data_IF_935540517307
#
_entry.id   IF_935540517307
#
_cell.length_a   1.000
_cell.length_b   1.000
_cell.length_c   1.000
_cell.angle_alpha   90.00
_cell.angle_beta   90.00
_cell.angle_gamma   90.00
#
_symmetry.space_group_name_H-M   'P 1'
#
loop_
_entity.id
_entity.type
_entity.pdbx_description
1 polymer ?
#
# COMPACT_ATOMS: atom_id res chain seq x y z
N UNK A 1 -34.58 15.39 5.78
CA UNK A 1 -32.77 14.67 5.77
C UNK A 1 -32.39 13.27 5.03
N UNK A 2 -31.19 13.89 3.73
CA UNK A 2 -30.85 13.13 3.28
C UNK A 2 -29.84 12.57 3.69
N UNK A 3 -29.50 10.93 3.94
CA UNK A 3 -27.84 10.68 4.12
C UNK A 3 -27.77 9.09 3.07
N UNK A 4 -26.28 9.21 2.80
CA UNK A 4 -25.97 8.46 2.11
C UNK A 4 -24.98 7.17 2.36
N UNK A 5 -25.13 6.27 1.82
CA UNK A 5 -24.13 4.88 2.51
C UNK A 5 -23.68 4.03 1.40
N UNK A 6 -22.40 4.06 0.93
CA UNK A 6 -21.32 4.33 1.71
C UNK A 6 -21.03 5.93 1.83
N UNK A 7 -20.73 6.52 3.01
CA UNK A 7 -20.31 7.99 2.65
C UNK A 7 -18.99 8.19 3.43
N UNK A 8 -17.95 8.38 3.30
CA UNK A 8 -18.10 8.92 1.13
C UNK A 8 -18.18 7.55 0.26
N UNK A 9 -17.93 8.11 -0.75
CA UNK A 9 -18.28 6.79 -1.65
C UNK A 9 -17.09 6.30 -1.98
N UNK A 10 -17.16 4.48 -2.48
CA UNK A 10 -16.39 3.92 -2.71
C UNK A 10 -16.55 3.07 -3.91
N UNK A 11 -15.16 2.87 -4.54
CA UNK A 11 -15.15 1.86 -6.04
C UNK A 11 -15.30 0.58 -4.94
N UNK A 12 -16.23 -0.37 -5.32
CA UNK A 12 -16.11 -1.73 -5.09
C UNK A 12 -16.05 -2.67 -6.96
N UNK A 13 -15.11 -3.25 -7.34
CA UNK A 13 -14.99 -3.62 -8.89
C UNK A 13 -14.38 -2.57 -9.62
N UNK A 14 -15.46 -2.22 -10.54
CA UNK A 14 -15.58 -1.24 -11.47
C UNK A 14 -16.49 -0.36 -11.43
N UNK A 15 -17.34 -0.16 -10.29
CA UNK A 15 -18.46 0.25 -9.96
C UNK A 15 -18.50 1.52 -8.84
N UNK A 16 -19.36 2.66 -8.91
CA UNK A 16 -19.59 3.33 -7.73
C UNK A 16 -21.13 2.75 -7.13
N UNK A 17 -21.27 2.50 -5.95
CA UNK A 17 -22.72 1.72 -5.48
C UNK A 17 -22.59 2.92 -4.58
N UNK A 18 -24.35 3.92 -4.61
CA UNK A 18 -24.69 4.56 -3.45
C UNK A 18 -26.68 4.04 -3.28
N UNK A 19 -26.58 3.55 -1.61
CA UNK A 19 -27.73 3.85 -1.53
C UNK A 19 -28.04 4.94 -0.78
N UNK A 20 -29.00 5.65 -0.93
CA UNK A 20 -29.47 7.07 -0.58
C UNK A 20 -30.94 7.21 -0.12
N UNK A 21 -30.71 7.51 1.19
CA UNK A 21 -31.73 7.23 1.73
C UNK A 21 -32.49 8.74 2.21
N UNK A 22 -33.71 9.01 2.74
CA UNK A 22 -34.17 10.51 3.33
C UNK A 22 -35.50 10.07 3.34
N UNK A 23 -36.36 11.22 4.30
CA UNK A 23 -37.44 11.60 4.57
C UNK A 23 -38.28 12.94 3.99
N UNK A 24 -39.48 12.44 3.46
CA UNK A 24 -40.06 13.91 3.29
C UNK A 24 -40.89 14.09 4.46
N UNK A 25 -40.45 15.14 4.69
CA UNK A 25 -41.39 16.14 6.13
C UNK A 25 -43.33 16.09 5.85
N UNK A 26 -43.45 15.82 6.66
CA UNK A 26 -45.44 15.76 7.04
C UNK A 26 -45.54 17.08 6.45
N UNK A 27 -46.97 17.17 5.74
CA UNK A 27 -47.52 18.35 5.30
C UNK A 27 -46.76 18.95 4.35
N UNK A 28 -45.61 18.85 3.96
CA UNK A 28 -44.81 19.66 2.94
C UNK A 28 -44.80 19.28 1.20
N UNK A 29 -45.32 17.78 0.99
CA UNK A 29 -44.85 16.82 0.01
C UNK A 29 -46.66 17.24 -0.63
N UNK A 30 -47.02 18.29 -1.52
CA UNK A 30 -47.71 18.57 -2.37
C UNK A 30 -49.08 17.62 -2.74
N UNK A 31 -49.88 16.90 -3.03
CA UNK A 31 -50.82 16.03 -3.01
C UNK A 31 -50.38 16.00 -4.37
N UNK A 32 -50.34 16.63 -4.73
CA UNK A 32 -50.29 17.01 -6.73
C UNK A 32 -49.09 17.01 -7.41
N UNK A 33 -47.99 16.98 -6.28
CA UNK A 33 -46.83 16.98 -6.68
C UNK A 33 -46.13 15.75 -7.34
N UNK A 34 -45.17 16.06 -8.36
CA UNK A 34 -43.99 15.09 -8.86
C UNK A 34 -43.11 15.61 -8.95
N UNK A 35 -42.52 14.61 -8.13
CA UNK A 35 -40.42 15.13 -7.80
C UNK A 35 -39.83 14.14 -8.99
N UNK A 36 -39.18 14.13 -9.76
CA UNK A 36 -38.28 13.32 -10.13
C UNK A 36 -36.87 14.15 -9.69
N UNK A 37 -35.86 13.08 -9.45
CA UNK A 37 -34.95 12.68 -8.22
C UNK A 37 -33.89 12.07 -9.18
N UNK A 38 -33.15 12.93 -9.95
CA UNK A 38 -31.93 12.11 -10.23
C UNK A 38 -30.44 12.60 -9.66
N UNK A 39 -29.60 11.01 -9.24
CA UNK A 39 -28.53 11.08 -8.71
C UNK A 39 -27.32 11.06 -10.19
N UNK A 40 -26.63 12.77 -9.85
CA UNK A 40 -25.54 12.76 -10.43
C UNK A 40 -23.91 12.90 -9.78
N UNK A 41 -23.24 12.15 -10.55
CA UNK A 41 -21.85 12.11 -9.79
C UNK A 41 -21.37 13.22 -10.81
N UNK A 42 -20.81 14.14 -10.25
CA UNK A 42 -20.10 15.42 -10.86
C UNK A 42 -18.86 15.44 -10.48
N UNK A 43 -17.55 15.20 -11.77
CA UNK A 43 -15.98 15.19 -11.61
C UNK A 43 -15.35 16.12 -12.16
N UNK A 44 -14.36 16.74 -12.33
CA UNK A 44 -13.66 16.95 -13.29
C UNK A 44 -13.79 16.72 -14.63
N UNK A 45 -14.13 17.57 -16.00
CA UNK A 45 -14.25 17.19 -16.99
C UNK A 45 -15.96 16.51 -17.27
N UNK A 46 -16.54 16.47 -16.79
CA UNK A 46 -17.59 15.14 -16.76
C UNK A 46 -18.33 15.17 -15.65
N UNK A 47 -19.57 14.41 -15.91
CA UNK A 47 -20.54 14.04 -14.97
C UNK A 47 -21.12 12.33 -15.44
N UNK A 48 -21.48 11.61 -14.36
CA UNK A 48 -22.08 10.16 -14.28
C UNK A 48 -23.58 10.49 -14.07
N UNK A 49 -24.84 10.21 -15.47
CA UNK A 49 -25.89 10.24 -14.37
C UNK A 49 -26.42 9.11 -14.13
N UNK A 50 -27.45 8.85 -13.03
CA UNK A 50 -27.94 7.89 -12.40
C UNK A 50 -29.23 7.66 -13.27
N UNK A 51 -29.78 6.51 -12.19
CA UNK A 51 -31.27 6.48 -12.92
C UNK A 51 -31.70 7.02 -11.65
N UNK A 52 -33.06 7.94 -12.82
CA UNK A 52 -34.05 8.78 -11.82
C UNK A 52 -35.12 8.20 -11.05
N UNK A 53 -35.00 8.77 -10.38
CA UNK A 53 -36.55 8.22 -9.50
C UNK A 53 -37.61 9.12 -9.37
N UNK A 54 -38.94 8.71 -9.59
CA UNK A 54 -39.93 9.74 -9.34
C UNK A 54 -41.04 9.69 -8.36
N UNK A 55 -41.18 10.58 -7.69
CA UNK A 55 -42.38 10.42 -5.95
C UNK A 55 -43.38 11.45 -6.25
N UNK A 56 -44.95 10.96 -6.11
CA UNK A 56 -45.91 11.59 -6.55
C UNK A 56 -46.41 11.74 -5.35
N UNK A 57 -47.42 12.76 -5.32
CA UNK A 57 -48.10 13.24 -4.18
C UNK A 57 -49.72 12.36 -4.50
N UNK A 58 -50.47 12.10 -3.63
CA UNK A 58 -51.68 11.25 -3.55
C UNK A 58 -52.53 11.28 -4.25
N UNK A 59 -52.41 12.56 -5.28
CA UNK A 59 -53.55 13.17 -6.12
C UNK A 59 -53.02 13.11 -7.73
N UNK A 60 -51.18 12.88 -7.64
CA UNK A 60 -50.68 12.88 -9.19
C UNK A 60 -50.99 11.76 -9.64
N UNK A 61 -51.53 12.25 -11.39
CA UNK A 61 -51.75 11.35 -11.80
C UNK A 61 -50.71 10.40 -12.42
N UNK A 62 -49.23 10.68 -12.42
CA UNK A 62 -48.08 10.40 -13.34
C UNK A 62 -47.77 8.82 -12.41
N UNK A 63 -46.95 8.34 -12.72
CA UNK A 63 -45.99 6.78 -11.99
C UNK A 63 -45.29 7.26 -11.28
N UNK A 64 -45.48 6.40 -10.04
CA UNK A 64 -43.88 7.01 -9.12
C UNK A 64 -44.44 6.57 -7.84
N UNK A 65 -43.50 6.53 -6.40
CA UNK A 65 -43.86 6.04 -5.45
C UNK A 65 -44.39 7.23 -5.25
N UNK A 66 -45.16 6.17 -4.15
CA UNK A 66 -46.90 7.63 -3.75
C UNK A 66 -45.78 8.57 -2.09
N UNK A 67 -46.24 9.74 -2.15
CA UNK A 67 -46.22 10.37 -0.64
C UNK A 67 -47.04 10.63 -0.52
N UNK A 68 -47.28 10.37 1.14
CA UNK A 68 -48.50 10.72 1.99
C UNK A 68 -48.17 12.55 2.14
N UNK A 69 -49.29 13.21 1.81
CA UNK A 69 -49.12 14.67 2.70
C UNK A 69 -49.49 14.52 4.18
N UNK A 70 -50.17 13.64 4.76
CA UNK A 70 -50.50 14.27 5.72
C UNK A 70 -49.20 13.25 6.65
N UNK A 71 -48.83 12.52 6.37
CA UNK A 71 -47.98 11.65 7.14
C UNK A 71 -46.20 11.09 6.66
N UNK A 72 -46.14 12.05 5.66
CA UNK A 72 -44.85 12.31 4.67
C UNK A 72 -44.46 10.80 4.51
N UNK A 73 -43.33 10.23 4.55
CA UNK A 73 -42.55 9.48 3.47
C UNK A 73 -41.17 9.13 3.74
N UNK A 74 -40.96 7.52 3.98
CA UNK A 74 -39.78 7.78 3.48
C UNK A 74 -39.23 7.38 2.22
N UNK A 75 -38.16 7.59 2.20
CA UNK A 75 -37.55 7.07 0.54
C UNK A 75 -36.43 6.31 0.50
N UNK A 76 -35.72 5.40 -0.49
CA UNK A 76 -34.51 4.79 -0.60
C UNK A 76 -34.68 4.42 -1.55
N UNK A 77 -33.24 5.15 -2.74
CA UNK A 77 -33.13 5.06 -4.24
C UNK A 77 -31.21 4.62 -3.86
N UNK A 78 -31.58 3.61 -5.14
CA UNK A 78 -29.89 3.17 -5.41
C UNK A 78 -29.38 4.23 -6.63
N UNK A 79 -28.37 4.78 -6.54
CA UNK A 79 -27.62 4.75 -7.48
C UNK A 79 -26.13 3.96 -8.08
N UNK A 80 -26.18 3.49 -8.94
CA UNK A 80 -24.74 3.02 -9.58
C UNK A 80 -24.29 4.40 -10.93
N UNK A 81 -22.67 4.02 -10.91
CA UNK A 81 -21.83 4.03 -11.62
C UNK A 81 -20.32 3.57 -12.29
N UNK A 82 -20.40 3.69 -13.74
CA UNK A 82 -19.35 3.04 -13.96
C UNK A 82 -17.91 3.50 -13.54
N UNK A 83 -16.86 3.15 -13.02
CA UNK A 83 -15.79 4.31 -12.47
C UNK A 83 -15.08 4.49 -13.19
N UNK A 84 -14.84 5.98 -13.37
CA UNK A 84 -13.20 6.08 -13.86
C UNK A 84 -12.59 7.23 -13.22
N UNK A 85 -11.18 7.17 -13.65
CA UNK A 85 -10.18 7.71 -12.80
C UNK A 85 -10.29 9.02 -12.55
N UNK A 86 -11.34 9.80 -13.58
CA UNK A 86 -11.60 11.65 -12.66
C UNK A 86 -12.72 11.34 -11.67
N UNK A 87 -13.30 9.88 -11.35
CA UNK A 87 -14.07 10.28 -9.89
C UNK A 87 -14.04 10.37 -8.99
N UNK A 88 -11.81 10.23 -9.04
CA UNK A 88 -11.71 9.93 -7.48
C UNK A 88 -11.83 11.53 -6.95
N UNK A 89 -11.78 12.82 -7.67
CA UNK A 89 -12.56 14.09 -6.85
C UNK A 89 -13.68 14.26 -7.30
N UNK A 90 -14.84 13.46 -6.51
CA UNK A 90 -16.08 14.01 -7.42
C UNK A 90 -17.28 14.52 -6.13
N UNK A 91 -18.30 14.94 -6.62
CA UNK A 91 -19.54 15.06 -5.57
C UNK A 91 -20.72 14.55 -6.12
N UNK A 92 -21.09 13.65 -5.01
CA UNK A 92 -22.74 13.25 -5.54
C UNK A 92 -23.85 14.08 -5.40
N UNK A 93 -24.15 14.60 -6.24
CA UNK A 93 -25.35 15.60 -6.13
C UNK A 93 -26.37 15.12 -6.27
N UNK A 94 -27.80 15.72 -6.09
CA UNK A 94 -29.48 15.31 -6.45
C UNK A 94 -29.62 16.24 -7.40
N UNK A 95 -30.02 16.06 -8.69
CA UNK A 95 -30.90 17.28 -9.12
C UNK A 95 -32.65 16.94 -9.12
N UNK A 96 -33.11 17.68 -9.35
CA UNK A 96 -34.53 17.75 -8.83
C UNK A 96 -35.17 18.26 -10.38
N UNK A 97 -36.36 17.36 -10.71
CA UNK A 97 -37.37 18.32 -11.53
C UNK A 97 -38.73 17.52 -11.02
N UNK A 98 -39.54 18.90 -10.52
CA UNK A 98 -40.65 18.87 -9.40
C UNK A 98 -41.40 19.79 -10.60
N UNK A 99 -42.88 19.33 -10.46
CA UNK A 99 -44.08 20.00 -10.76
C UNK A 99 -44.99 19.94 -9.50
N UNK A 100 -46.03 20.78 -9.60
CA UNK A 100 -47.38 20.47 -9.08
C UNK A 100 -48.53 20.90 -9.47
N UNK A 101 -49.34 20.10 -10.31
CA UNK A 101 -50.04 20.20 -10.87
C UNK A 101 -49.88 20.73 -12.34
N UNK A 102 -49.48 22.40 -12.79
CA UNK A 102 -49.27 22.73 -14.12
C UNK A 102 -48.02 23.48 -14.02
N UNK A 103 -47.94 23.76 -13.11
CA UNK A 103 -46.53 24.85 -12.31
C UNK A 103 -45.25 23.82 -12.32
N UNK A 104 -44.34 24.11 -12.84
CA UNK A 104 -42.83 23.76 -12.48
C UNK A 104 -42.51 24.74 -11.22
N UNK A 105 -41.68 23.40 -10.51
CA UNK A 105 -41.05 24.15 -9.10
C UNK A 105 -39.60 23.92 -9.48
N UNK A 106 -39.05 25.15 -9.53
CA UNK A 106 -37.47 24.67 -9.33
C UNK A 106 -36.98 24.55 -8.15
N UNK A 107 -36.23 23.81 -7.87
CA UNK A 107 -35.39 23.14 -6.68
C UNK A 107 -33.81 23.14 -7.16
N UNK A 108 -32.80 23.66 -6.31
CA UNK A 108 -31.74 23.74 -6.42
C UNK A 108 -30.83 22.08 -6.51
N UNK A 109 -29.81 22.55 -7.36
CA UNK A 109 -28.94 20.69 -6.89
C UNK A 109 -28.59 20.71 -5.44
N UNK A 110 -28.45 19.33 -4.81
CA UNK A 110 -27.64 19.22 -3.53
C UNK A 110 -26.89 18.38 -3.23
N UNK A 111 -25.66 19.01 -3.22
CA UNK A 111 -24.52 17.74 -2.90
C UNK A 111 -25.00 17.11 -2.01
N UNK A 112 -24.47 15.58 -1.60
CA UNK A 112 -24.88 14.97 -0.67
C UNK A 112 -24.00 13.85 -0.32
N UNK A 113 -22.71 13.64 -1.12
CA UNK A 113 -21.54 13.21 -0.46
C UNK A 113 -20.14 13.58 -1.17
N UNK A 114 -18.96 12.93 -0.50
CA UNK A 114 -18.09 13.30 -1.45
C UNK A 114 -17.34 12.82 -2.03
N UNK A 115 -16.39 12.99 -2.82
CA UNK A 115 -15.64 12.21 -3.92
C UNK A 115 -16.05 10.48 -3.65
N UNK A 116 -15.11 10.09 -4.18
CA UNK A 116 -15.15 8.13 -4.38
C UNK A 116 -13.40 7.61 -4.30
N UNK A 117 -13.77 7.17 -2.86
CA UNK A 117 -12.44 6.80 -2.64
C UNK A 117 -11.90 5.04 -3.16
N UNK A 118 -10.77 5.33 -4.07
CA UNK A 118 -10.42 4.28 -5.02
C UNK A 118 -9.30 3.60 -4.02
N UNK A 119 -9.37 3.04 -3.05
CA UNK A 119 -8.58 2.48 -2.50
C UNK A 119 -7.27 1.26 -3.26
N UNK A 120 -8.33 -0.05 -3.60
CA UNK A 120 -7.84 -1.18 -4.44
C UNK A 120 -6.96 -0.71 -6.01
N UNK A 121 -7.28 0.93 -6.45
CA UNK A 121 -6.60 0.64 -7.06
C UNK A 121 -5.72 2.33 -7.10
N UNK A 122 -5.31 2.76 -5.87
CA UNK A 122 -4.29 2.65 -5.30
C UNK A 122 -3.28 2.30 -5.09
N UNK A 123 -3.70 1.11 -4.89
CA UNK A 123 -2.67 -0.10 -4.71
C UNK A 123 -2.22 -0.45 -6.42
N UNK A 124 -1.20 1.09 -6.88
CA UNK A 124 -0.84 0.02 -8.34
C UNK A 124 0.56 -0.41 -7.20
N UNK A 125 0.74 -1.79 -8.09
CA UNK A 125 1.91 -2.02 -7.69
C UNK A 125 2.95 -1.71 -8.61
N UNK A 126 4.17 -0.40 -8.03
CA UNK A 126 4.91 0.26 -8.62
C UNK A 126 5.55 -1.16 -8.74
N UNK A 127 6.34 -1.29 -9.81
CA UNK A 127 7.18 -2.31 -9.99
C UNK A 127 8.64 -1.65 -9.62
N UNK A 128 8.55 -2.23 -8.05
CA UNK A 128 9.89 -1.70 -7.25
C UNK A 128 10.81 -3.00 -7.96
N UNK A 129 11.60 -1.76 -8.95
CA UNK A 129 13.11 -2.80 -9.26
C UNK A 129 13.67 -3.15 -8.22
N UNK A 130 14.02 -4.14 -8.02
CA UNK A 130 14.66 -4.75 -6.85
C UNK A 130 15.95 -4.11 -7.08
N UNK A 131 16.53 -3.34 -6.22
CA UNK A 131 18.00 -2.92 -5.78
C UNK A 131 18.30 -3.89 -5.13
N UNK A 132 19.03 -4.25 -6.44
CA UNK A 132 20.82 -5.46 -6.67
C UNK A 132 21.00 -5.03 -5.87
N UNK A 133 21.69 -4.57 -4.44
CA UNK A 133 23.06 -3.80 -4.15
C UNK A 133 23.84 -5.24 -4.10
N UNK A 134 24.94 -4.87 -4.30
CA UNK A 134 26.40 -5.89 -4.20
C UNK A 134 26.39 -5.87 -2.76
N UNK A 135 25.97 -7.22 -2.68
CA UNK A 135 26.21 -8.60 -1.32
C UNK A 135 27.82 -7.78 -0.57
N UNK A 136 28.04 -7.63 0.29
CA UNK A 136 29.73 -7.82 0.93
C UNK A 136 30.22 -9.72 1.07
N UNK A 137 29.41 -10.38 -0.24
CA UNK A 137 30.14 -11.87 0.00
C UNK A 137 31.14 -11.89 -0.78
N UNK A 138 31.84 -12.43 0.07
CA UNK A 138 33.91 -12.32 -0.27
C UNK A 138 33.74 -13.64 -0.51
N UNK A 139 34.37 -14.01 -1.72
CA UNK A 139 34.20 -15.13 -2.36
C UNK A 139 35.95 -15.94 -1.79
N UNK A 140 37.02 -15.09 -1.68
CA UNK A 140 37.64 -15.20 -1.17
C UNK A 140 37.96 -15.11 0.77
N UNK A 141 38.39 -15.74 1.18
CA UNK A 141 38.74 -15.78 2.57
C UNK A 141 40.14 -15.51 3.05
N UNK A 142 40.96 -14.76 3.52
CA UNK A 142 42.01 -14.86 4.06
C UNK A 142 42.39 -14.95 5.32
N UNK A 143 42.92 -15.93 5.52
CA UNK A 143 43.50 -16.84 7.53
C UNK A 143 44.56 -16.31 7.29
N UNK A 144 44.68 -15.77 8.11
CA UNK A 144 46.38 -15.99 8.85
C UNK A 144 46.59 -17.22 9.71
N UNK A 145 47.84 -17.37 10.10
CA UNK A 145 48.65 -18.20 10.89
C UNK A 145 49.56 -17.84 11.04
N UNK A 146 49.64 -17.74 12.32
CA UNK A 146 50.96 -17.56 12.92
C UNK A 146 51.88 -18.43 14.17
N UNK A 147 53.08 -18.73 14.14
CA UNK A 147 53.58 -19.28 15.17
C UNK A 147 55.01 -19.03 15.23
N UNK A 148 55.22 -18.48 16.63
CA UNK A 148 56.85 -18.20 16.96
C UNK A 148 57.85 -19.39 17.17
N UNK A 149 58.67 -19.13 16.85
CA UNK A 149 59.82 -20.32 17.52
C UNK A 149 61.00 -19.30 17.89
N UNK A 150 61.02 -19.81 19.27
CA UNK A 150 62.04 -19.61 20.55
C UNK A 150 63.69 -19.77 20.62
N UNK A 151 64.26 -19.73 20.35
CA UNK A 151 65.90 -19.97 20.77
C UNK A 151 66.02 -19.52 21.81
N UNK A 152 67.31 -20.24 22.52
CA UNK A 152 67.96 -19.62 23.89
C UNK A 152 69.27 -18.82 23.64
N UNK A 153 69.29 -18.27 24.36
CA UNK A 153 70.53 -16.85 23.90
C UNK A 153 71.77 -17.53 23.59
N UNK A 154 72.47 -17.31 22.63
CA UNK A 154 73.05 -17.63 22.21
C UNK A 154 73.20 -18.68 21.25
N UNK A 155 72.36 -19.07 20.65
CA UNK A 155 72.34 -20.70 20.32
C UNK A 155 71.53 -20.40 19.11
N UNK A 156 71.98 -21.27 18.06
CA UNK A 156 71.19 -21.13 17.09
C UNK A 156 70.28 -22.63 16.65
N UNK A 157 70.14 -23.56 17.60
CA UNK A 157 69.53 -24.83 17.72
C UNK A 157 68.43 -24.40 18.19
N UNK A 158 67.48 -25.63 17.40
CA UNK A 158 66.20 -25.39 17.35
C UNK A 158 66.01 -26.57 17.90
N UNK A 159 65.03 -26.65 19.09
CA UNK A 159 64.45 -27.12 20.24
C UNK A 159 63.62 -28.61 19.75
N UNK A 160 63.63 -29.50 20.07
CA UNK A 160 62.74 -30.69 19.61
C UNK A 160 61.32 -30.01 20.65
N UNK A 161 61.35 -28.91 21.90
CA UNK A 161 60.17 -28.62 22.66
C UNK A 161 58.75 -27.65 21.81
N UNK A 162 59.80 -26.82 21.03
CA UNK A 162 59.80 -25.73 20.30
C UNK A 162 58.93 -26.12 19.23
N UNK A 163 59.47 -27.87 18.41
CA UNK A 163 58.70 -28.14 17.35
C UNK A 163 57.23 -29.10 17.64
N UNK A 164 57.08 -28.93 19.13
CA UNK A 164 55.53 -29.25 19.74
C UNK A 164 55.04 -28.29 19.90
N UNK A 165 55.23 -26.94 19.83
CA UNK A 165 54.59 -25.75 20.87
C UNK A 165 53.27 -26.02 20.35
N UNK A 166 52.06 -25.67 20.96
CA UNK A 166 50.81 -25.41 20.49
C UNK A 166 50.58 -24.39 18.94
N UNK A 167 51.37 -23.58 18.88
CA UNK A 167 51.17 -22.57 17.80
C UNK A 167 51.76 -22.78 16.47
N UNK A 168 53.16 -24.04 17.01
CA UNK A 168 53.56 -24.69 15.72
C UNK A 168 52.80 -25.67 15.31
N UNK A 169 51.94 -26.73 16.47
CA UNK A 169 51.21 -27.73 15.72
C UNK A 169 49.82 -27.32 15.14
N UNK A 170 49.60 -25.76 15.57
CA UNK A 170 48.66 -25.64 15.31
C UNK A 170 48.58 -24.71 13.45
N UNK A 171 49.82 -24.59 13.30
CA UNK A 171 50.46 -23.85 11.96
C UNK A 171 50.70 -25.48 11.39
N UNK A 172 51.37 -26.33 11.98
CA UNK A 172 51.28 -27.63 10.90
C UNK A 172 50.10 -28.09 10.55
N UNK A 173 49.64 -28.14 11.57
CA UNK A 173 47.89 -28.62 10.81
C UNK A 173 46.71 -27.84 9.84
N UNK A 174 47.00 -26.04 10.12
CA UNK A 174 46.38 -25.65 9.22
C UNK A 174 47.05 -25.33 7.71
N UNK A 175 48.33 -25.94 7.93
CA UNK A 175 49.27 -26.22 6.16
C UNK A 175 49.02 -28.00 5.80
N UNK A 176 48.52 -28.88 6.87
CA UNK A 176 48.10 -30.20 6.03
C UNK A 176 46.77 -29.86 5.70
N UNK A 177 45.75 -28.90 6.46
CA UNK A 177 44.67 -28.83 5.47
C UNK A 177 44.44 -28.33 4.52
N UNK A 178 44.97 -27.12 4.24
CA UNK A 178 45.53 -26.45 3.10
C UNK A 178 45.94 -27.61 1.80
N UNK A 179 47.09 -28.49 2.08
CA UNK A 179 47.45 -29.01 1.27
C UNK A 179 46.29 -30.23 0.99
N UNK A 180 45.31 -30.91 1.22
CA UNK A 180 44.19 -31.89 1.59
C UNK A 180 42.79 -31.30 1.01
N UNK A 181 42.59 -29.72 1.33
CA UNK A 181 40.78 -29.62 0.52
C UNK A 181 41.32 -28.44 -0.22
N UNK A 182 40.37 -29.49 -1.14
CA UNK A 182 40.28 -28.61 -2.46
C UNK A 182 40.13 -27.27 -2.70
N UNK A 183 39.51 -26.47 -1.95
CA UNK A 183 38.94 -25.05 -1.96
C UNK A 183 40.25 -24.44 -0.90
N UNK A 184 41.27 -24.61 -0.37
CA UNK A 184 41.88 -24.11 -0.09
C UNK A 184 43.76 -23.95 -0.51
N UNK A 185 44.21 -22.89 -0.18
CA UNK A 185 45.26 -22.87 -0.97
C UNK A 185 46.45 -21.70 -0.18
N UNK A 186 47.35 -21.93 0.16
CA UNK A 186 48.57 -21.27 0.73
C UNK A 186 49.21 -20.13 0.15
N UNK A 187 49.22 -18.89 -0.07
CA UNK A 187 48.94 -18.30 -1.08
C UNK A 187 50.59 -17.29 -0.62
N UNK A 188 50.88 -17.68 0.83
CA UNK A 188 52.79 -16.88 1.51
C UNK A 188 52.90 -17.50 2.50
N UNK A 189 53.98 -17.87 2.64
CA UNK A 189 54.70 -17.99 3.53
C UNK A 189 55.55 -17.10 3.61
N UNK A 190 55.46 -16.52 5.11
CA UNK A 190 57.00 -15.26 5.64
C UNK A 190 57.31 -15.85 6.96
N UNK A 191 58.73 -15.60 6.89
CA UNK A 191 59.56 -16.32 7.99
C UNK A 191 60.54 -14.64 8.16
N UNK A 192 60.18 -14.46 9.76
CA UNK A 192 60.66 -13.32 10.29
C UNK A 192 61.83 -13.69 11.60
N UNK A 193 62.95 -13.31 11.46
CA UNK A 193 63.49 -13.42 12.27
C UNK A 193 64.33 -12.38 13.24
N UNK A 194 64.19 -12.27 13.96
CA UNK A 194 64.41 -11.24 15.47
C UNK A 194 65.58 -11.49 15.76
N UNK A 195 66.69 -11.01 15.82
CA UNK A 195 67.64 -10.93 16.56
C UNK A 195 67.55 -10.24 18.22
N UNK A 196 67.86 -10.82 19.34
CA UNK A 196 68.16 -9.82 20.41
C UNK A 196 69.24 -9.02 20.45
N UNK A 197 68.54 -7.71 21.02
CA UNK A 197 69.81 -6.70 20.98
C UNK A 197 70.63 -6.93 22.25
N UNK A 198 70.58 -8.02 23.56
CA UNK A 198 71.37 -8.22 23.82
C UNK A 198 72.69 -9.09 23.62
N UNK A 199 72.48 -9.14 22.13
CA UNK A 199 74.42 -10.28 22.03
C UNK A 199 75.54 -9.02 22.09
N UNK A 200 76.28 -9.18 23.18
CA UNK A 200 77.13 -8.43 23.56
C UNK A 200 78.54 -7.60 22.23
N UNK A 201 79.06 -6.93 22.43
CA UNK A 201 79.85 -6.30 22.16
C UNK A 201 81.06 -7.03 21.59
#
# INVERSE_FOLDING_TARGET
>A
QVTVNPSPLVVVGDKVDATITGTFPVKKFSKKAVLTVTPVLVYEGGEAVGTPVTYVGEKAKENGTSVSYKEGGKFSMKASFAYVPAMASSSLVLRFTATNGKKVVEIPEMKIADGVIATAKLAQAEDVKPQVTADKFQRIIQEVQEADIRFLIQQSTLRKSELKSEDVETLTAAIKDADTTENKAINKIEVLGYASPDGGQ
#
